data_IF_724188813259
#
_entry.id   IF_724188813259
#
_cell.length_a   1.000
_cell.length_b   1.000
_cell.length_c   1.000
_cell.angle_alpha   90.00
_cell.angle_beta   90.00
_cell.angle_gamma   90.00
#
_symmetry.space_group_name_H-M   'P 1'
#
loop_
_entity.id
_entity.type
_entity.pdbx_description
1 polymer ?
#
# COMPACT_ATOMS: atom_id res chain seq x y z
N UNK A 1 -30.04 39.41 -36.83
CA UNK A 1 -28.42 39.63 -36.16
C UNK A 1 -28.34 38.79 -34.66
N UNK A 2 -28.12 37.44 -34.92
CA UNK A 2 -28.51 36.13 -34.20
C UNK A 2 -27.14 35.86 -33.65
N UNK A 3 -26.71 36.28 -32.07
CA UNK A 3 -25.42 35.37 -31.83
C UNK A 3 -26.03 34.02 -31.14
N UNK A 4 -25.47 33.06 -32.10
CA UNK A 4 -25.47 31.74 -31.80
C UNK A 4 -24.42 31.47 -30.17
N UNK A 5 -24.94 31.37 -29.29
CA UNK A 5 -24.32 30.89 -28.53
C UNK A 5 -23.88 29.59 -28.15
N UNK A 6 -22.00 29.26 -28.72
CA UNK A 6 -21.86 27.80 -28.92
C UNK A 6 -21.38 27.55 -27.35
N UNK A 7 -22.18 26.56 -27.04
CA UNK A 7 -21.53 26.22 -25.38
C UNK A 7 -20.44 25.05 -25.74
N UNK A 8 -19.29 25.30 -25.30
CA UNK A 8 -18.34 23.90 -25.99
C UNK A 8 -19.07 22.78 -24.90
N UNK A 9 -18.62 21.80 -25.45
CA UNK A 9 -19.16 20.34 -25.07
C UNK A 9 -17.79 19.90 -23.96
N UNK A 10 -18.42 19.53 -22.47
CA UNK A 10 -17.77 19.13 -21.36
C UNK A 10 -17.26 18.05 -21.46
N UNK A 11 -16.05 17.81 -22.29
CA UNK A 11 -14.92 16.49 -22.83
C UNK A 11 -13.76 16.26 -22.68
N UNK A 12 -13.84 16.09 -20.87
CA UNK A 12 -12.65 15.91 -20.64
C UNK A 12 -12.65 15.24 -19.16
N UNK A 13 -13.21 14.93 -18.00
CA UNK A 13 -13.21 14.08 -16.55
C UNK A 13 -13.51 13.16 -17.10
N UNK A 14 -13.92 12.12 -17.43
CA UNK A 14 -14.02 11.01 -17.25
C UNK A 14 -13.43 10.06 -18.29
N UNK A 15 -12.38 10.42 -19.39
CA UNK A 15 -12.04 9.70 -20.10
C UNK A 15 -10.27 9.77 -19.17
N UNK A 16 -9.68 10.60 -18.83
CA UNK A 16 -8.57 10.60 -18.01
C UNK A 16 -8.50 9.74 -17.01
N UNK A 17 -9.67 9.95 -16.42
CA UNK A 17 -9.73 8.88 -15.10
C UNK A 17 -9.79 7.41 -15.94
N UNK A 18 -10.59 7.52 -16.64
CA UNK A 18 -10.28 5.81 -17.37
C UNK A 18 -8.70 5.38 -17.57
N UNK A 19 -8.35 6.56 -18.62
CA UNK A 19 -6.80 6.00 -18.83
C UNK A 19 -5.84 6.14 -17.72
N UNK A 20 -6.10 6.72 -16.60
CA UNK A 20 -4.96 7.37 -15.51
C UNK A 20 -5.33 5.23 -14.61
N UNK A 21 -6.57 5.26 -14.52
CA UNK A 21 -6.86 3.81 -13.94
C UNK A 21 -6.60 2.87 -14.87
N UNK A 22 -6.40 2.79 -15.93
CA UNK A 22 -6.20 1.59 -17.13
C UNK A 22 -4.87 1.67 -16.69
N UNK A 23 -3.62 2.68 -16.59
CA UNK A 23 -2.25 3.35 -16.29
C UNK A 23 -1.89 2.17 -14.62
N UNK A 24 -2.36 1.93 -14.03
CA UNK A 24 -2.29 1.65 -12.94
C UNK A 24 -2.40 0.33 -12.92
N UNK A 25 -3.44 -0.41 -13.42
CA UNK A 25 -3.83 -1.77 -13.41
C UNK A 25 -2.90 -2.63 -14.61
N UNK A 26 -2.38 -1.71 -15.68
CA UNK A 26 -1.00 -2.26 -16.57
C UNK A 26 0.14 -1.91 -15.88
N UNK A 27 0.39 -1.37 -14.87
CA UNK A 27 1.45 -1.37 -14.59
C UNK A 27 2.06 -2.65 -13.90
N UNK A 28 1.32 -3.35 -13.13
CA UNK A 28 2.27 -4.56 -12.75
C UNK A 28 2.67 -5.69 -13.35
N UNK A 29 1.54 -6.04 -14.42
CA UNK A 29 1.99 -6.96 -15.35
C UNK A 29 3.40 -6.39 -16.23
N UNK A 30 3.53 -4.63 -16.50
CA UNK A 30 4.54 -3.98 -17.32
C UNK A 30 5.64 -4.47 -16.68
N UNK A 31 5.69 -3.89 -15.36
CA UNK A 31 6.97 -4.22 -14.53
C UNK A 31 7.69 -5.71 -14.19
N UNK A 32 6.60 -6.67 -14.22
CA UNK A 32 7.27 -7.84 -14.11
C UNK A 32 7.72 -8.22 -15.55
N UNK A 33 7.52 -7.74 -16.84
CA UNK A 33 7.97 -8.27 -17.82
C UNK A 33 9.09 -7.33 -18.14
N UNK A 34 9.13 -6.04 -17.73
CA UNK A 34 10.55 -5.64 -17.84
C UNK A 34 11.46 -5.68 -16.75
N UNK A 35 11.38 -6.19 -15.74
CA UNK A 35 12.54 -6.37 -14.88
C UNK A 35 13.26 -7.66 -15.16
N UNK A 36 14.44 -7.22 -15.56
CA UNK A 36 15.22 -8.63 -15.24
C UNK A 36 16.02 -9.10 -13.65
N UNK A 37 15.28 -8.13 -12.81
CA UNK A 37 16.00 -8.99 -11.22
C UNK A 37 14.53 -9.71 -11.08
N UNK A 38 14.73 -10.96 -10.87
CA UNK A 38 14.43 -11.91 -9.67
C UNK A 38 13.61 -11.63 -9.05
N UNK A 39 14.40 -11.05 -7.91
CA UNK A 39 13.78 -10.09 -6.56
C UNK A 39 12.91 -9.39 -6.75
N UNK A 40 12.82 -8.75 -7.67
CA UNK A 40 11.70 -7.51 -7.89
C UNK A 40 10.66 -8.54 -8.45
N UNK A 41 10.75 -9.29 -9.68
CA UNK A 41 9.68 -9.94 -10.14
C UNK A 41 8.92 -10.84 -8.86
N UNK A 42 9.42 -11.44 -7.84
CA UNK A 42 9.16 -12.21 -6.77
C UNK A 42 8.06 -11.14 -6.07
N UNK A 43 9.03 -9.87 -6.05
CA UNK A 43 8.00 -9.09 -4.79
C UNK A 43 7.00 -8.33 -5.79
N UNK A 44 6.90 -8.37 -7.15
CA UNK A 44 5.66 -7.65 -7.49
C UNK A 44 4.35 -8.56 -6.83
N UNK A 45 4.73 -9.44 -7.26
CA UNK A 45 3.80 -11.37 -7.24
C UNK A 45 3.67 -11.10 -5.81
N UNK A 46 4.40 -10.97 -4.88
CA UNK A 46 3.84 -10.83 -3.38
C UNK A 46 2.80 -10.07 -3.15
N UNK A 47 3.28 -8.37 -3.69
CA UNK A 47 2.78 -7.37 -3.39
C UNK A 47 1.62 -7.46 -3.43
N UNK A 48 0.94 -7.73 -5.26
CA UNK A 48 -0.16 -7.78 -5.62
C UNK A 48 -1.26 -8.75 -4.71
N UNK A 49 -0.35 -9.73 -4.60
CA UNK A 49 -1.06 -10.53 -3.38
C UNK A 49 -1.54 -10.12 -2.22
N UNK A 50 -0.39 -9.55 -1.65
CA UNK A 50 -1.18 -8.84 -0.19
C UNK A 50 -2.09 -7.71 -0.60
N UNK A 51 -1.75 -7.01 -1.88
CA UNK A 51 -2.56 -5.91 -2.06
C UNK A 51 -4.16 -6.50 -2.39
N UNK A 52 -3.92 -7.28 -2.92
CA UNK A 52 -5.35 -8.42 -2.45
C UNK A 52 -5.85 -8.59 -1.72
N UNK A 53 -5.18 -9.24 -0.76
CA UNK A 53 -5.51 -9.30 0.84
C UNK A 53 -5.91 -8.28 1.72
N UNK A 54 -5.34 -7.21 1.61
CA UNK A 54 -5.81 -6.05 1.65
C UNK A 54 -7.19 -5.38 1.45
N UNK A 55 -7.26 -5.24 0.27
CA UNK A 55 -8.72 -4.87 -0.49
C UNK A 55 -9.98 -5.79 -0.15
N UNK A 56 -9.35 -6.90 -0.13
CA UNK A 56 -10.19 -7.47 0.47
C UNK A 56 -10.98 -7.42 2.16
N UNK A 57 -9.89 -7.50 3.06
CA UNK A 57 -9.59 -7.54 4.05
C UNK A 57 -10.46 -6.18 4.75
N UNK A 58 -10.16 -5.13 4.19
CA UNK A 58 -11.60 -3.59 4.38
C UNK A 58 -12.35 -3.52 3.82
N UNK A 59 -12.83 -4.58 2.41
CA UNK A 59 -14.21 -4.93 1.95
C UNK A 59 -14.60 -5.45 3.23
N UNK A 60 -14.32 -6.55 3.63
CA UNK A 60 -15.02 -7.14 4.63
C UNK A 60 -15.63 -6.37 5.78
N UNK A 61 -14.47 -5.68 6.40
CA UNK A 61 -14.60 -4.83 7.49
C UNK A 61 -15.86 -3.90 7.10
N UNK A 62 -15.96 -3.20 6.00
CA UNK A 62 -16.67 -2.38 5.44
C UNK A 62 -18.30 -2.91 5.76
N UNK A 63 -18.12 -4.06 5.02
CA UNK A 63 -19.37 -4.72 5.23
C UNK A 63 -19.76 -5.47 6.59
N UNK A 64 -18.90 -5.68 7.51
CA UNK A 64 -19.57 -5.96 8.73
C UNK A 64 -19.50 -4.79 9.44
N UNK A 65 -19.16 -3.86 9.22
CA UNK A 65 -19.33 -2.60 10.22
C UNK A 65 -20.76 -1.93 9.78
N UNK A 66 -20.97 -1.83 8.47
CA UNK A 66 -22.51 -2.29 7.82
C UNK A 66 -23.49 -2.83 8.19
N UNK A 67 -23.30 -4.52 8.51
CA UNK A 67 -23.93 -5.49 9.16
C UNK A 67 -24.45 -5.08 10.56
N UNK A 68 -23.29 -4.58 11.24
CA UNK A 68 -23.53 -4.42 12.77
C UNK A 68 -24.36 -3.15 13.24
N UNK A 69 -24.43 -2.12 12.34
CA UNK A 69 -25.35 -0.76 12.72
C UNK A 69 -26.32 -0.58 12.00
N UNK A 70 -27.49 -1.53 11.58
CA UNK A 70 -28.67 -1.52 11.23
C UNK A 70 -29.95 -0.81 11.99
N UNK A 71 -29.05 -0.95 13.58
CA UNK A 71 -29.82 0.13 14.26
C UNK A 71 -29.12 1.56 14.66
N UNK A 72 -28.10 2.29 14.01
CA UNK A 72 -27.37 3.26 14.62
C UNK A 72 -27.52 4.90 13.68
N UNK A 73 -27.51 5.68 14.06
CA UNK A 73 -28.19 6.99 13.74
C UNK A 73 -26.94 7.85 13.03
N UNK A 74 -27.69 8.21 11.51
CA UNK A 74 -26.97 8.61 10.20
C UNK A 74 -25.74 9.69 10.31
N UNK A 75 -25.14 9.85 11.35
CA UNK A 75 -23.97 10.83 11.26
C UNK A 75 -22.85 10.28 10.74
N UNK A 76 -22.18 9.36 12.29
CA UNK A 76 -20.52 8.79 12.07
C UNK A 76 -20.42 7.96 10.99
N UNK A 77 -21.08 7.62 9.41
CA UNK A 77 -20.97 7.04 9.18
C UNK A 77 -20.41 7.39 8.09
N UNK A 78 -20.08 8.82 8.00
CA UNK A 78 -19.39 9.56 6.49
C UNK A 78 -18.35 9.23 7.07
N UNK A 79 -17.73 10.03 8.24
CA UNK A 79 -16.43 10.17 8.62
C UNK A 79 -15.84 8.32 8.60
N UNK A 80 -16.13 7.82 9.02
CA UNK A 80 -15.67 6.42 9.69
C UNK A 80 -15.41 5.74 8.23
N UNK A 81 -16.16 5.81 7.52
CA UNK A 81 -16.19 5.07 5.85
C UNK A 81 -15.07 5.86 5.26
N UNK A 82 -14.80 7.07 4.95
CA UNK A 82 -13.50 8.25 4.64
C UNK A 82 -12.34 7.79 5.58
N UNK A 83 -12.29 7.65 6.44
CA UNK A 83 -11.49 7.13 7.09
C UNK A 83 -10.77 5.69 7.11
N UNK A 84 -11.71 4.89 6.87
CA UNK A 84 -11.55 3.28 6.40
C UNK A 84 -10.72 3.99 4.85
N UNK A 85 -10.99 4.15 4.38
CA UNK A 85 -10.56 4.30 2.75
C UNK A 85 -9.20 5.01 2.62
N UNK A 86 -9.09 5.82 4.00
CA UNK A 86 -7.48 6.91 4.22
C UNK A 86 -6.80 5.71 4.55
N UNK A 87 -7.09 5.00 5.40
CA UNK A 87 -6.13 3.56 5.81
C UNK A 87 -6.21 3.21 5.68
N UNK A 88 -6.56 1.83 4.24
CA UNK A 88 -6.61 1.38 3.38
C UNK A 88 -5.53 1.92 2.25
N UNK A 89 -5.39 3.44 2.22
CA UNK A 89 -4.73 3.67 1.14
C UNK A 89 -3.46 3.91 1.74
N UNK A 90 -3.23 4.40 2.97
CA UNK A 90 -2.02 4.23 3.71
C UNK A 90 -1.10 2.89 3.65
N UNK A 91 -1.74 1.74 3.72
CA UNK A 91 -1.22 0.70 3.72
C UNK A 91 -1.07 0.42 2.30
N UNK A 92 -1.75 0.45 1.41
CA UNK A 92 -1.68 0.40 -0.16
C UNK A 92 -0.29 0.94 -0.97
N UNK A 93 -0.73 2.12 -0.57
CA UNK A 93 0.58 3.10 -1.77
C UNK A 93 2.09 2.71 -0.95
N UNK A 94 2.68 2.60 0.03
CA UNK A 94 3.80 1.80 0.19
C UNK A 94 4.23 0.76 -0.28
N UNK A 95 3.11 0.13 -0.26
CA UNK A 95 3.43 -1.49 -0.49
C UNK A 95 3.30 -1.55 -2.83
N UNK A 96 2.63 -0.73 -2.85
CA UNK A 96 2.55 -0.45 -4.27
C UNK A 96 3.74 0.07 -4.89
N UNK A 97 4.03 1.00 -4.16
CA UNK A 97 4.84 2.16 -4.32
C UNK A 97 6.14 1.91 -5.20
N UNK A 98 7.12 1.08 -4.63
CA UNK A 98 7.97 0.29 -5.25
C UNK A 98 7.76 -0.58 -6.93
N UNK A 99 6.67 -0.85 -7.18
CA UNK A 99 6.86 -1.43 -8.42
C UNK A 99 6.08 -0.14 -9.45
N UNK A 100 5.50 0.94 -8.85
CA UNK A 100 5.32 1.84 -9.98
C UNK A 100 6.38 2.69 -10.30
N UNK A 101 7.22 2.85 -8.89
CA UNK A 101 8.45 3.49 -9.17
C UNK A 101 9.39 3.07 -10.69
N UNK A 102 9.40 0.89 -10.23
CA UNK A 102 10.17 0.65 -11.16
C UNK A 102 9.42 0.92 -12.46
N UNK A 103 8.20 0.39 -12.82
CA UNK A 103 7.15 0.83 -13.91
C UNK A 103 7.95 2.62 -14.57
N UNK A 104 7.30 3.44 -13.89
CA UNK A 104 7.79 4.73 -14.41
C UNK A 104 9.25 4.87 -14.88
N UNK A 105 9.82 4.29 -14.39
CA UNK A 105 11.70 4.34 -14.71
C UNK A 105 12.01 3.58 -15.80
N UNK A 106 11.08 2.27 -16.02
CA UNK A 106 11.45 1.71 -17.16
C UNK A 106 10.47 2.53 -18.04
N UNK A 107 9.10 2.92 -17.97
CA UNK A 107 8.96 4.02 -19.65
C UNK A 107 9.86 5.17 -19.61
N UNK A 108 10.34 5.63 -18.74
CA UNK A 108 11.14 7.15 -18.88
C UNK A 108 12.74 6.84 -19.13
N UNK A 109 13.66 6.47 -18.34
CA UNK A 109 15.28 6.63 -18.77
C UNK A 109 15.43 4.44 -18.92
N UNK A 110 15.30 3.89 -18.40
CA UNK A 110 15.13 2.22 -18.73
C UNK A 110 15.21 1.61 -17.57
N UNK A 111 15.48 0.33 -17.66
CA UNK A 111 15.94 -1.17 -16.81
C UNK A 111 16.99 -1.12 -16.08
N UNK A 112 17.30 -0.90 -14.82
CA UNK A 112 18.69 -1.49 -14.57
C UNK A 112 18.11 -2.04 -13.43
N UNK A 113 18.97 -3.31 -12.83
CA UNK A 113 18.81 -4.55 -11.99
C UNK A 113 19.57 -3.92 -10.82
N UNK A 114 19.78 -3.06 -10.13
CA UNK A 114 20.56 -2.23 -9.18
C UNK A 114 19.25 -2.19 -8.40
N UNK A 115 18.57 -0.90 -9.47
CA UNK A 115 17.69 -0.21 -8.75
C UNK A 115 16.21 -0.79 -8.81
N UNK A 116 16.13 -2.00 -9.15
CA UNK A 116 15.02 -2.76 -9.36
C UNK A 116 15.15 -3.46 -8.23
N UNK A 117 16.12 -3.85 -7.77
CA UNK A 117 16.55 -4.84 -6.66
C UNK A 117 16.39 -4.06 -5.50
N UNK A 118 16.80 -2.32 -5.40
CA UNK A 118 17.04 -2.18 -4.38
C UNK A 118 15.95 -1.53 -3.71
N UNK A 119 14.73 -1.33 -4.89
CA UNK A 119 13.16 -0.86 -4.61
C UNK A 119 12.33 -2.25 -3.89
N UNK A 120 12.89 -3.34 -4.53
CA UNK A 120 12.25 -5.00 -4.23
C UNK A 120 12.91 -4.73 -2.64
N UNK A 121 14.12 -4.53 -2.18
CA UNK A 121 14.60 -4.50 -0.46
C UNK A 121 13.66 -3.82 0.11
N UNK A 122 13.66 -2.47 0.04
CA UNK A 122 12.82 -1.53 0.60
C UNK A 122 10.96 -2.11 0.76
N UNK A 123 10.62 -2.57 -0.23
CA UNK A 123 9.27 -3.08 -0.48
C UNK A 123 9.26 -4.49 0.72
N UNK A 124 10.16 -5.25 0.21
CA UNK A 124 10.40 -6.64 1.38
C UNK A 124 10.62 -6.02 3.06
N UNK A 125 11.33 -4.84 3.01
CA UNK A 125 11.44 -3.99 4.35
C UNK A 125 10.16 -3.63 4.81
N UNK A 126 9.15 -2.74 4.20
CA UNK A 126 7.78 -2.70 4.48
C UNK A 126 7.18 -3.78 4.63
N UNK A 127 7.04 -4.69 3.93
CA UNK A 127 6.17 -6.06 4.65
C UNK A 127 6.35 -6.50 5.97
N UNK A 128 8.20 -6.93 6.21
CA UNK A 128 8.91 -6.56 7.57
C UNK A 128 7.71 -6.28 8.78
N UNK A 129 8.67 -4.49 8.09
CA UNK A 129 7.80 -3.36 9.25
C UNK A 129 6.27 -3.52 9.95
N UNK A 130 5.29 -3.78 8.46
CA UNK A 130 4.20 -4.45 8.86
C UNK A 130 3.75 -5.53 9.78
N UNK A 131 4.37 -6.49 9.48
CA UNK A 131 4.51 -7.56 10.37
C UNK A 131 5.40 -7.26 12.05
N UNK A 132 6.39 -6.26 12.09
CA UNK A 132 6.62 -6.10 12.69
C UNK A 132 5.64 -4.89 13.86
N UNK A 133 4.77 -4.61 13.52
CA UNK A 133 3.79 -3.52 13.90
C UNK A 133 2.80 -4.55 14.32
N UNK A 134 2.28 -5.44 14.16
CA UNK A 134 1.54 -6.70 14.46
C UNK A 134 1.87 -7.36 15.38
N UNK A 135 3.17 -7.61 15.92
CA UNK A 135 3.61 -8.15 16.93
C UNK A 135 3.68 -7.37 18.01
N UNK A 136 4.29 -5.86 17.91
CA UNK A 136 3.85 -5.03 19.11
C UNK A 136 2.30 -4.87 19.65
N UNK A 137 1.61 -4.81 18.69
CA UNK A 137 -0.13 -5.07 18.99
C UNK A 137 -0.76 -5.99 19.38
N UNK A 138 0.11 -7.29 19.84
CA UNK A 138 -0.11 -8.54 20.04
C UNK A 138 -0.73 -8.73 21.35
N UNK A 139 -2.01 -9.16 21.40
CA UNK A 139 -2.57 -9.20 23.03
C UNK A 139 -2.35 -10.54 23.42
N UNK A 140 -1.86 -9.82 24.80
CA UNK A 140 -1.46 -10.35 25.69
C UNK A 140 -1.75 -12.12 25.63
N UNK A 141 -2.98 -12.48 25.34
CA UNK A 141 -4.10 -13.64 25.71
C UNK A 141 -2.77 -14.54 24.35
N UNK A 142 -2.37 -14.08 23.19
CA UNK A 142 -1.97 -14.30 21.73
C UNK A 142 -0.28 -14.32 22.28
N UNK A 143 0.37 -13.95 23.01
CA UNK A 143 1.55 -13.40 22.71
C UNK A 143 1.82 -14.98 23.22
N UNK A 144 3.21 -15.55 22.92
CA UNK A 144 3.76 -16.76 22.40
C UNK A 144 5.20 -16.67 22.66
N UNK A 145 5.79 -16.84 23.61
CA UNK A 145 7.74 -16.95 24.23
C UNK A 145 8.47 -18.21 23.00
N UNK A 146 8.81 -18.00 22.09
CA UNK A 146 9.60 -19.16 21.55
C UNK A 146 11.01 -19.49 22.28
N UNK A 147 11.39 -18.83 23.15
CA UNK A 147 12.89 -18.74 24.24
C UNK A 147 14.07 -18.28 22.78
N UNK A 148 15.24 -18.18 23.43
CA UNK A 148 16.14 -18.15 23.35
C UNK A 148 16.39 -16.54 22.86
N UNK A 149 17.02 -16.13 21.86
CA UNK A 149 17.35 -15.02 21.47
C UNK A 149 15.80 -14.18 20.60
N UNK A 150 15.04 -15.15 20.31
CA UNK A 150 13.67 -15.26 19.49
C UNK A 150 12.64 -14.30 20.98
N UNK A 151 12.86 -15.16 21.18
CA UNK A 151 11.74 -15.15 23.16
C UNK A 151 12.51 -13.29 23.61
N UNK A 152 13.44 -13.04 23.74
CA UNK A 152 13.72 -11.63 23.83
C UNK A 152 13.96 -10.57 22.75
N UNK A 153 13.44 -11.02 21.60
CA UNK A 153 13.01 -9.46 20.43
C UNK A 153 11.60 -9.70 20.95
N UNK A 154 10.96 -10.83 21.29
CA UNK A 154 9.75 -10.96 21.50
C UNK A 154 9.02 -9.95 22.48
N UNK A 155 10.06 -10.36 23.90
CA UNK A 155 9.42 -9.78 25.11
C UNK A 155 9.94 -8.26 24.94
N UNK A 156 10.41 -7.52 23.78
CA UNK A 156 11.05 -6.63 23.87
C UNK A 156 9.47 -5.65 22.81
N UNK A 157 9.41 -6.52 22.08
CA UNK A 157 8.16 -5.74 21.01
C UNK A 157 7.13 -5.43 21.62
N UNK A 158 6.36 -7.24 22.43
CA UNK A 158 5.42 -6.97 23.36
C UNK A 158 5.23 -5.83 24.35
N UNK A 159 6.57 -5.49 24.80
CA UNK A 159 6.75 -4.57 25.72
C UNK A 159 6.75 -2.97 25.52
N UNK A 160 6.27 -2.94 24.38
CA UNK A 160 6.47 -1.16 23.71
C UNK A 160 4.87 -1.15 23.80
N UNK A 161 4.57 0.31 24.00
CA UNK A 161 3.23 0.64 24.13
C UNK A 161 2.90 0.38 22.44
N UNK A 162 1.49 0.64 22.43
CA UNK A 162 0.64 -0.11 21.05
C UNK A 162 0.85 0.81 20.31
N UNK A 163 0.37 2.14 20.67
CA UNK A 163 0.85 3.65 19.71
C UNK A 163 2.30 4.13 18.92
N UNK A 164 3.30 2.93 19.70
CA UNK A 164 4.80 3.00 18.77
C UNK A 164 4.66 1.78 17.44
N UNK A 165 3.35 0.69 17.45
CA UNK A 165 3.10 0.28 16.41
C UNK A 165 3.20 1.02 15.04
N UNK A 166 2.90 2.18 14.92
CA UNK A 166 3.10 3.34 13.34
C UNK A 166 4.44 3.70 13.02
N UNK A 167 5.19 3.19 14.29
CA UNK A 167 6.85 3.74 13.51
C UNK A 167 7.06 2.93 12.67
N UNK A 168 7.62 1.55 12.83
CA UNK A 168 7.81 0.80 11.55
C UNK A 168 7.58 0.79 10.28
N UNK A 169 6.42 1.17 9.71
CA UNK A 169 5.82 1.35 8.39
C UNK A 169 5.78 2.28 8.27
N UNK A 170 5.76 3.36 8.82
CA UNK A 170 6.00 4.51 8.66
C UNK A 170 7.62 5.05 8.18
N UNK A 171 8.47 4.33 9.38
CA UNK A 171 9.90 4.57 8.45
C UNK A 171 10.22 3.74 7.34
N UNK A 172 9.54 2.52 7.49
CA UNK A 172 9.93 1.71 6.09
C UNK A 172 9.06 2.26 4.42
N UNK A 173 8.08 3.50 4.60
CA UNK A 173 7.62 4.00 3.72
C UNK A 173 8.15 4.85 3.47
N UNK A 174 9.18 5.59 4.64
CA UNK A 174 10.14 6.73 4.22
C UNK A 174 11.27 6.50 3.41
N UNK A 175 11.63 4.88 3.86
CA UNK A 175 13.16 4.60 3.37
C UNK A 175 12.64 4.10 1.77
N UNK A 176 11.59 3.60 1.59
CA UNK A 176 11.01 3.56 -0.15
C UNK A 176 11.04 4.91 -0.71
N UNK A 177 10.69 5.81 -0.09
CA UNK A 177 10.85 7.35 -0.59
C UNK A 177 12.48 7.56 -0.45
N UNK A 178 13.00 7.69 0.03
CA UNK A 178 14.61 7.97 0.19
C UNK A 178 15.49 7.31 -1.18
N UNK A 179 15.11 6.13 -0.75
CA UNK A 179 16.34 5.30 -1.60
C UNK A 179 15.39 5.42 -2.99
N UNK A 180 14.20 5.30 -3.90
CA UNK A 180 13.66 6.16 -4.88
C UNK A 180 14.34 7.80 -5.19
N UNK A 181 14.70 8.56 -4.19
CA UNK A 181 15.43 9.64 -4.87
C UNK A 181 16.31 9.49 -4.47
N UNK A 182 17.33 8.78 -3.54
CA UNK A 182 18.71 8.87 -4.43
C UNK A 182 19.34 7.90 -5.37
N UNK A 183 18.57 7.04 -6.36
CA UNK A 183 18.75 6.56 -7.30
C UNK A 183 17.99 7.07 -8.46
N UNK A 184 17.26 7.94 -8.26
CA UNK A 184 16.74 8.87 -9.38
C UNK A 184 18.16 9.67 -10.04
#
# INVERSE_FOLDING_TARGET
MSADGEVPPASGDGSDAAETYKGLLTAYPYAFRASDSMAFRIYAGVSALFGIGVVLLFTFAVVTLLGSTADAAGGSFTFSRAFFLFLMFLVLAPLVAPVLFVARRHRRVGSETRYDRQMAATGYGFLLAMYVALVITTPADLQEDPGGLFGAVAEFLYGLPNGTAVVPPVAAALLIYLTHRQLR
#
